data_IF_642145511339
#
_entry.id   IF_642145511339
#
_cell.length_a   1.000
_cell.length_b   1.000
_cell.length_c   1.000
_cell.angle_alpha   90.00
_cell.angle_beta   90.00
_cell.angle_gamma   90.00
#
_symmetry.space_group_name_H-M   'P 1'
#
loop_
_entity.id
_entity.type
_entity.pdbx_description
1 polymer ?
#
# COMPACT_ATOMS: atom_id res chain seq x y z
N UNK A 1 26.70 -13.49 5.84
CA UNK A 1 26.83 -12.79 4.69
C UNK A 1 25.86 -12.00 3.94
N UNK A 2 24.46 -12.48 4.15
CA UNK A 2 23.20 -11.96 3.98
C UNK A 2 23.24 -10.82 4.68
N UNK A 3 23.13 -10.92 5.97
CA UNK A 3 23.21 -9.44 6.67
C UNK A 3 24.49 -8.67 6.37
N UNK A 4 25.41 -8.58 5.86
CA UNK A 4 26.21 -7.69 5.74
C UNK A 4 26.25 -7.08 4.52
N UNK A 5 25.27 -7.46 3.43
CA UNK A 5 25.11 -7.42 2.22
C UNK A 5 24.02 -6.07 2.21
N UNK A 6 23.16 -6.77 3.35
CA UNK A 6 21.89 -5.68 3.95
C UNK A 6 22.28 -4.28 4.54
N UNK A 7 23.31 -4.44 5.68
CA UNK A 7 24.21 -3.20 6.55
C UNK A 7 24.77 -2.50 5.24
N UNK A 8 25.58 -3.20 4.46
CA UNK A 8 26.31 -2.65 3.41
C UNK A 8 25.12 -1.19 2.73
N UNK A 9 24.09 -1.84 2.19
CA UNK A 9 23.51 -0.77 1.38
C UNK A 9 22.61 0.08 2.23
N UNK A 10 22.88 0.03 3.35
CA UNK A 10 22.29 0.74 4.68
C UNK A 10 23.17 1.82 4.95
N UNK A 11 24.24 1.28 5.08
CA UNK A 11 25.32 2.55 5.37
C UNK A 11 25.58 3.69 3.81
N UNK A 12 25.48 3.00 3.10
CA UNK A 12 25.44 3.88 1.76
C UNK A 12 24.19 5.12 1.88
N UNK A 13 23.03 4.86 2.46
CA UNK A 13 21.67 5.48 2.95
C UNK A 13 22.17 6.80 4.11
N UNK A 14 22.61 5.96 5.18
CA UNK A 14 23.47 6.58 6.10
C UNK A 14 24.35 7.70 5.31
N UNK A 15 25.06 7.41 4.77
CA UNK A 15 26.52 8.52 4.49
C UNK A 15 25.55 9.53 3.32
N UNK A 16 24.40 9.23 3.06
CA UNK A 16 24.16 9.84 1.19
C UNK A 16 23.57 11.07 2.63
N UNK A 17 22.53 10.42 3.38
CA UNK A 17 21.46 11.47 4.84
C UNK A 17 22.66 12.27 5.53
N UNK A 18 23.74 11.95 5.86
CA UNK A 18 24.81 13.03 6.54
C UNK A 18 25.04 13.71 5.53
N UNK A 19 25.77 13.15 4.13
CA UNK A 19 26.47 13.89 3.41
C UNK A 19 25.43 15.28 2.86
N UNK A 20 23.80 15.05 2.68
CA UNK A 20 23.50 16.07 2.83
C UNK A 20 23.02 16.73 3.67
N UNK A 21 22.91 16.70 5.21
CA UNK A 21 22.50 17.52 6.36
C UNK A 21 23.95 18.16 6.42
N UNK A 22 24.97 17.43 6.35
CA UNK A 22 26.17 18.31 6.29
C UNK A 22 25.69 19.29 5.02
N UNK A 23 25.72 19.42 4.11
CA UNK A 23 25.85 20.77 2.80
C UNK A 23 24.43 21.48 2.77
N UNK A 24 23.47 21.16 3.68
CA UNK A 24 22.08 21.90 3.75
C UNK A 24 22.02 21.95 5.16
N UNK A 25 22.27 22.92 5.63
CA UNK A 25 21.96 23.71 7.36
C UNK A 25 20.29 23.89 7.94
N UNK A 26 19.80 23.83 6.46
CA UNK A 26 17.94 24.04 6.66
C UNK A 26 17.66 22.87 7.42
N UNK A 27 17.90 21.86 6.64
CA UNK A 27 17.38 20.08 6.64
C UNK A 27 17.85 19.86 7.74
N UNK A 28 19.61 19.91 8.46
CA UNK A 28 19.84 19.20 9.04
C UNK A 28 19.06 18.15 10.24
N UNK A 29 18.47 18.59 11.23
CA UNK A 29 17.59 17.81 12.29
C UNK A 29 16.45 16.80 11.74
N UNK A 30 16.53 16.97 10.56
CA UNK A 30 15.30 15.66 9.71
C UNK A 30 16.29 15.20 9.39
N UNK A 31 17.59 15.26 8.70
CA UNK A 31 18.43 14.75 7.82
C UNK A 31 19.50 13.26 9.03
N UNK A 32 19.71 13.95 9.72
CA UNK A 32 20.06 13.44 11.35
C UNK A 32 19.26 12.47 11.95
N UNK A 33 17.86 12.81 11.83
CA UNK A 33 17.14 11.78 12.40
C UNK A 33 17.12 10.44 11.65
N UNK A 34 16.62 10.80 10.23
CA UNK A 34 16.80 9.61 9.19
C UNK A 34 17.64 8.92 8.98
N UNK A 35 19.10 9.46 9.15
CA UNK A 35 20.56 8.62 9.58
C UNK A 35 20.23 7.55 10.73
N UNK A 36 20.02 8.27 11.86
CA UNK A 36 19.67 7.69 13.11
C UNK A 36 18.88 6.45 12.93
N UNK A 37 17.45 6.76 12.40
CA UNK A 37 16.57 5.76 12.42
C UNK A 37 17.46 4.44 11.24
N UNK A 38 18.19 4.78 10.46
CA UNK A 38 18.74 3.52 10.03
C UNK A 38 20.48 2.81 10.75
N UNK A 39 20.92 3.53 11.91
CA UNK A 39 22.19 3.70 12.43
C UNK A 39 21.31 2.96 13.11
N UNK A 40 20.11 2.62 14.01
CA UNK A 40 19.56 2.22 15.21
C UNK A 40 19.30 0.82 15.03
N UNK A 41 18.35 0.54 13.99
CA UNK A 41 18.02 -1.15 13.33
C UNK A 41 19.74 -1.91 12.68
N UNK A 42 20.46 -1.00 12.32
CA UNK A 42 21.82 -2.03 11.57
C UNK A 42 22.33 -1.95 12.96
N UNK A 43 22.95 -1.42 13.89
CA UNK A 43 23.62 -1.64 15.12
C UNK A 43 22.62 -3.32 15.90
N UNK A 44 21.23 -3.13 15.52
CA UNK A 44 20.38 -4.36 16.20
C UNK A 44 20.69 -5.72 15.28
N UNK A 45 20.85 -5.29 13.78
CA UNK A 45 20.88 -6.27 12.39
C UNK A 45 22.30 -7.09 13.04
N UNK A 46 23.89 -6.20 13.19
CA UNK A 46 24.91 -6.46 13.50
C UNK A 46 24.82 -7.07 15.05
N UNK A 47 24.32 -6.52 16.52
CA UNK A 47 24.29 -7.73 17.00
C UNK A 47 23.74 -8.88 17.18
N UNK A 48 22.56 -8.95 15.91
CA UNK A 48 21.67 -10.40 15.86
C UNK A 48 23.07 -11.78 15.68
N UNK A 49 24.12 -11.20 15.00
CA UNK A 49 25.10 -12.20 14.36
C UNK A 49 25.86 -12.98 15.75
N UNK A 50 25.81 -12.05 16.76
CA UNK A 50 26.82 -12.59 17.83
C UNK A 50 25.95 -13.28 18.82
N UNK A 51 24.49 -13.41 18.98
CA UNK A 51 23.88 -13.86 19.84
C UNK A 51 23.40 -15.49 18.71
N UNK A 52 23.19 -16.32 19.91
CA UNK A 52 22.58 -17.24 19.67
C UNK A 52 21.43 -17.99 19.74
N UNK A 53 21.02 -18.69 19.21
CA UNK A 53 19.42 -19.23 18.85
C UNK A 53 19.25 -19.75 20.71
N UNK A 54 17.69 -19.38 21.15
CA UNK A 54 16.42 -18.71 20.23
C UNK A 54 16.65 -17.18 21.03
N UNK A 55 17.59 -16.85 21.71
CA UNK A 55 17.73 -15.13 21.65
C UNK A 55 17.60 -14.80 20.69
N UNK A 56 18.44 -14.54 19.83
CA UNK A 56 18.34 -14.05 18.41
C UNK A 56 17.31 -13.35 17.37
N UNK A 57 16.26 -14.44 17.57
CA UNK A 57 14.93 -14.11 17.05
C UNK A 57 14.63 -12.63 17.98
N UNK A 58 14.45 -12.54 19.50
CA UNK A 58 13.84 -11.14 19.97
C UNK A 58 14.79 -10.05 19.37
N UNK A 59 16.17 -10.13 19.20
CA UNK A 59 16.88 -8.68 18.22
C UNK A 59 16.12 -8.58 16.89
N UNK A 60 16.12 -9.37 15.99
CA UNK A 60 15.42 -9.32 14.79
C UNK A 60 14.46 -8.68 14.72
N UNK A 61 13.19 -9.21 15.61
CA UNK A 61 11.68 -8.92 15.83
C UNK A 61 11.69 -6.90 15.78
N UNK A 62 13.02 -7.05 16.61
CA UNK A 62 12.56 -5.49 17.00
C UNK A 62 13.54 -5.00 16.12
N UNK A 63 14.56 -5.60 15.42
CA UNK A 63 15.01 -4.36 14.22
C UNK A 63 13.94 -4.05 13.24
N UNK A 64 13.18 -5.22 12.57
CA UNK A 64 12.27 -5.29 11.74
C UNK A 64 11.38 -4.43 11.91
N UNK A 65 10.78 -4.22 12.51
CA UNK A 65 9.70 -3.29 13.67
C UNK A 65 10.41 -1.87 13.83
N UNK A 66 11.33 -2.03 14.02
CA UNK A 66 12.34 -0.14 13.65
C UNK A 66 12.48 0.02 12.56
N UNK A 67 13.05 -0.90 11.56
CA UNK A 67 12.73 -0.64 10.25
C UNK A 67 11.44 -0.53 8.99
N UNK A 68 10.77 -0.83 9.87
CA UNK A 68 9.28 -0.45 9.58
C UNK A 68 8.24 0.42 9.65
N UNK A 69 8.55 0.53 11.36
CA UNK A 69 7.98 1.78 11.36
C UNK A 69 8.59 2.97 12.09
N UNK A 70 10.13 3.36 11.91
CA UNK A 70 10.63 4.31 12.25
C UNK A 70 10.05 5.71 11.25
N UNK A 71 10.41 5.35 10.35
CA UNK A 71 9.59 6.58 9.63
C UNK A 71 8.74 7.25 10.21
N UNK A 72 7.61 6.11 10.17
CA UNK A 72 6.45 6.63 11.01
C UNK A 72 6.27 7.24 12.17
N UNK A 73 7.08 6.93 12.94
CA UNK A 73 8.02 7.40 14.32
C UNK A 73 8.53 9.01 13.90
N UNK A 74 8.58 8.97 13.21
CA UNK A 74 9.64 10.93 12.67
C UNK A 74 9.11 11.58 12.41
N UNK A 75 7.81 10.99 11.69
CA UNK A 75 6.49 12.16 11.15
C UNK A 75 5.58 12.24 12.00
N UNK A 76 5.25 10.89 12.81
CA UNK A 76 4.17 11.81 14.15
C UNK A 76 4.95 12.16 14.83
N UNK A 77 6.23 12.23 15.29
CA UNK A 77 6.80 13.46 16.21
C UNK A 77 6.77 14.62 16.02
N UNK A 78 7.03 14.96 14.10
CA UNK A 78 6.75 16.33 13.89
C UNK A 78 5.36 16.90 13.38
N UNK A 79 4.27 15.89 13.44
CA UNK A 79 2.83 16.00 13.12
C UNK A 79 2.69 16.88 14.84
N UNK A 80 2.84 16.29 16.21
CA UNK A 80 2.67 16.86 17.35
C UNK A 80 3.43 17.68 17.86
N UNK A 81 4.90 17.81 17.05
CA UNK A 81 5.43 19.24 17.42
C UNK A 81 5.17 20.79 16.84
N UNK A 82 4.48 20.04 15.33
CA UNK A 82 3.17 21.17 15.04
C UNK A 82 2.18 21.23 15.62
N UNK A 83 1.07 20.31 16.07
CA UNK A 83 -0.12 20.40 16.38
C UNK A 83 -0.25 20.66 17.99
N UNK A 84 0.59 20.14 18.67
CA UNK A 84 1.01 20.36 20.36
C UNK A 84 0.96 22.44 20.80
N UNK A 85 0.95 22.73 21.02
CA UNK A 85 0.28 24.58 21.68
C UNK A 85 1.95 23.90 22.49
N UNK A 86 2.53 25.55 21.97
CA UNK A 86 3.52 25.73 21.95
C UNK A 86 4.48 26.17 23.36
N UNK A 87 3.79 25.74 24.26
CA UNK A 87 3.79 26.07 25.90
C UNK A 87 4.87 25.44 26.44
N UNK A 88 5.11 24.22 25.77
CA UNK A 88 6.07 23.07 26.14
C UNK A 88 7.40 23.07 26.60
N UNK A 89 8.69 23.38 26.99
CA UNK A 89 10.13 23.94 26.22
C UNK A 89 10.45 22.89 25.17
N UNK A 90 10.03 21.47 25.52
CA UNK A 90 10.25 20.68 24.55
C UNK A 90 9.52 20.84 23.12
N UNK A 91 8.69 21.46 23.19
CA UNK A 91 7.90 21.45 21.39
C UNK A 91 8.61 22.37 21.19
N UNK A 92 9.04 23.70 21.61
CA UNK A 92 10.26 24.53 21.26
C UNK A 92 11.34 24.14 20.70
N UNK A 93 11.83 23.45 21.30
CA UNK A 93 12.82 22.59 20.62
C UNK A 93 12.90 21.95 19.39
N UNK A 94 12.38 20.84 19.64
CA UNK A 94 11.49 20.16 18.65
C UNK A 94 11.17 21.41 17.34
N UNK A 95 10.27 22.05 17.64
CA UNK A 95 10.02 22.88 16.18
C UNK A 95 11.46 23.60 16.26
N UNK A 96 12.22 24.08 16.28
CA UNK A 96 13.54 24.69 16.03
C UNK A 96 14.35 23.08 15.33
N UNK A 97 14.80 22.22 15.43
CA UNK A 97 15.08 21.18 15.12
C UNK A 97 14.59 21.17 13.83
N UNK A 98 13.19 20.71 13.48
CA UNK A 98 11.83 20.02 12.24
C UNK A 98 11.89 21.61 11.63
N UNK A 99 12.15 22.88 12.21
CA UNK A 99 11.74 24.28 11.22
C UNK A 99 11.32 23.51 9.66
N UNK A 100 12.30 23.04 8.85
CA UNK A 100 11.99 22.97 7.45
C UNK A 100 12.27 21.32 7.04
N UNK A 101 10.73 20.85 6.40
CA UNK A 101 10.91 19.38 6.09
C UNK A 101 10.92 19.89 4.69
N UNK A 102 11.76 18.78 3.84
CA UNK A 102 11.99 19.12 2.57
C UNK A 102 10.22 19.02 2.31
N UNK A 103 9.95 19.62 1.02
CA UNK A 103 9.08 18.86 0.46
C UNK A 103 9.02 18.19 -0.19
N UNK A 104 8.27 17.01 0.02
CA UNK A 104 8.03 15.53 -1.02
C UNK A 104 6.83 15.73 -1.96
N UNK A 105 7.14 15.56 -3.42
CA UNK A 105 6.25 15.45 -4.67
C UNK A 105 5.71 14.14 -4.18
N UNK A 106 4.39 14.32 -3.88
CA UNK A 106 3.64 13.14 -2.84
C UNK A 106 3.30 12.07 -4.20
N UNK A 107 2.96 13.01 -5.42
CA UNK A 107 1.81 12.16 -6.61
C UNK A 107 3.33 11.30 -7.21
N UNK A 108 4.78 11.88 -7.50
CA UNK A 108 5.87 11.10 -7.77
C UNK A 108 6.27 10.21 -7.02
N UNK A 109 5.95 10.58 -5.54
CA UNK A 109 6.22 9.26 -4.35
C UNK A 109 5.11 7.99 -5.20
N UNK A 110 3.97 8.50 -4.57
CA UNK A 110 2.97 7.53 -5.11
C UNK A 110 3.26 6.60 -6.48
N UNK A 111 2.96 7.51 -7.32
CA UNK A 111 3.64 6.42 -8.74
C UNK A 111 5.40 5.43 -8.37
N UNK A 112 5.90 5.91 -7.87
CA UNK A 112 6.92 5.21 -7.52
C UNK A 112 7.31 3.62 -6.74
N UNK A 113 5.89 4.02 -5.88
CA UNK A 113 5.25 3.04 -4.86
C UNK A 113 4.57 2.73 -5.57
N UNK A 114 3.70 3.26 -6.25
CA UNK A 114 2.65 1.91 -7.15
C UNK A 114 3.80 1.19 -7.85
N UNK A 115 5.02 1.76 -9.05
CA UNK A 115 5.93 0.54 -9.60
C UNK A 115 6.60 -0.58 -9.05
N UNK A 116 6.62 -0.15 -7.42
CA UNK A 116 7.54 -0.82 -6.70
C UNK A 116 6.56 -2.57 -5.80
N UNK A 117 5.38 -2.19 -5.87
CA UNK A 117 3.88 -3.04 -5.42
C UNK A 117 4.00 -3.58 -6.58
N UNK A 118 3.92 -3.40 -7.63
CA UNK A 118 3.61 -4.11 -8.73
C UNK A 118 4.84 -5.30 -9.22
N UNK A 119 6.07 -4.58 -9.26
CA UNK A 119 7.21 -5.38 -9.21
C UNK A 119 6.75 -6.88 -8.12
N UNK A 120 6.82 -6.52 -6.54
CA UNK A 120 6.66 -7.03 -5.41
C UNK A 120 5.78 -8.26 -5.90
N UNK A 121 4.18 -8.03 -6.20
CA UNK A 121 3.78 -9.21 -6.64
C UNK A 121 4.14 -9.90 -7.78
N UNK A 122 4.94 -9.42 -8.87
CA UNK A 122 5.43 -10.17 -9.65
C UNK A 122 6.43 -10.76 -9.20
N UNK A 123 7.26 -10.65 -8.11
CA UNK A 123 8.28 -11.66 -7.28
C UNK A 123 7.59 -12.84 -6.50
N UNK A 124 6.50 -12.30 -5.78
CA UNK A 124 5.55 -13.47 -5.14
C UNK A 124 5.20 -14.52 -5.89
N UNK A 125 5.03 -14.39 -7.18
CA UNK A 125 4.83 -15.58 -7.85
C UNK A 125 6.09 -16.62 -8.68
N UNK A 126 7.06 -16.36 -8.15
CA UNK A 126 8.08 -16.79 -8.77
C UNK A 126 8.65 -18.11 -7.77
N UNK A 127 8.10 -17.67 -6.39
CA UNK A 127 8.19 -18.96 -5.33
C UNK A 127 7.85 -20.08 -5.68
N UNK A 128 6.49 -20.23 -5.88
CA UNK A 128 5.79 -21.37 -6.43
C UNK A 128 6.03 -22.25 -7.27
N UNK A 129 6.65 -21.53 -8.66
CA UNK A 129 7.46 -22.12 -9.73
C UNK A 129 8.34 -23.17 -9.14
N UNK A 130 9.76 -23.03 -8.57
CA UNK A 130 10.21 -23.49 -8.17
C UNK A 130 9.99 -24.95 -7.60
N UNK A 131 9.12 -25.27 -6.89
CA UNK A 131 8.86 -26.54 -6.22
C UNK A 131 7.70 -27.32 -6.91
N UNK A 132 8.33 -28.48 -8.13
CA UNK A 132 7.00 -29.63 -7.88
C UNK A 132 7.83 -30.60 -7.51
N UNK A 133 7.67 -31.47 -6.38
CA UNK A 133 8.28 -32.71 -6.27
C UNK A 133 6.83 -33.35 -6.76
N UNK A 134 7.67 -33.72 -7.78
CA UNK A 134 7.43 -35.45 -9.07
C UNK A 134 7.22 -35.01 -10.17
N UNK A 135 8.53 -35.03 -11.14
CA UNK A 135 8.10 -34.91 -12.26
C UNK A 135 7.85 -33.57 -13.05
N UNK A 136 8.89 -33.18 -13.25
CA UNK A 136 8.67 -32.15 -14.61
C UNK A 136 7.92 -32.45 -16.09
N UNK A 137 6.76 -32.63 -16.09
CA UNK A 137 6.38 -32.64 -17.43
C UNK A 137 5.80 -30.91 -17.47
N UNK A 138 6.34 -30.64 -18.35
CA UNK A 138 6.13 -29.33 -19.07
C UNK A 138 4.73 -28.38 -18.85
N UNK A 139 3.73 -28.72 -18.62
CA UNK A 139 2.63 -28.64 -18.80
C UNK A 139 2.05 -28.04 -17.49
N UNK A 140 2.63 -29.10 -16.42
CA UNK A 140 2.24 -28.49 -14.96
C UNK A 140 3.20 -27.39 -14.41
N UNK A 141 4.15 -27.35 -14.87
CA UNK A 141 5.43 -25.86 -14.57
C UNK A 141 4.69 -25.12 -15.29
N UNK A 142 4.30 -25.03 -16.63
CA UNK A 142 3.26 -23.73 -17.51
C UNK A 142 2.53 -23.71 -16.60
N UNK A 143 1.81 -24.29 -16.42
CA UNK A 143 0.09 -24.06 -15.78
C UNK A 143 0.55 -23.36 -14.50
N UNK A 144 1.46 -23.54 -13.67
CA UNK A 144 1.64 -22.67 -12.43
C UNK A 144 2.34 -21.40 -12.89
N UNK A 145 3.08 -21.35 -13.55
CA UNK A 145 3.49 -20.17 -13.90
C UNK A 145 2.47 -19.10 -14.68
N UNK A 146 1.55 -19.90 -15.06
CA UNK A 146 0.42 -18.82 -16.02
C UNK A 146 -0.33 -18.52 -14.84
N UNK A 147 -1.00 -19.22 -13.60
CA UNK A 147 -1.85 -19.25 -12.70
C UNK A 147 -1.40 -18.57 -11.63
N UNK A 148 -0.30 -18.44 -11.49
CA UNK A 148 0.74 -17.44 -11.00
C UNK A 148 0.56 -16.05 -11.34
N UNK A 149 1.00 -15.67 -12.85
CA UNK A 149 0.85 -14.40 -13.44
C UNK A 149 -0.91 -13.84 -13.46
N UNK A 150 -1.49 -15.02 -13.53
CA UNK A 150 -2.67 -14.07 -13.32
C UNK A 150 -3.26 -13.82 -11.97
N UNK A 151 -2.45 -14.66 -11.39
CA UNK A 151 -2.70 -13.69 -9.63
C UNK A 151 -2.14 -12.66 -9.61
N UNK A 152 -1.02 -12.33 -9.70
CA UNK A 152 -0.25 -11.13 -9.76
C UNK A 152 -1.02 -10.08 -10.90
N UNK A 153 -1.98 -10.21 -11.14
CA UNK A 153 -2.73 -9.07 -12.32
C UNK A 153 -3.65 -8.92 -11.40
N UNK A 154 -4.30 -9.96 -11.27
CA UNK A 154 -5.55 -9.88 -10.08
C UNK A 154 -5.18 -8.83 -8.71
N UNK A 155 -4.45 -9.42 -8.11
CA UNK A 155 -3.47 -7.90 -7.64
C UNK A 155 -3.64 -7.13 -7.29
N UNK A 156 -3.01 -6.50 -8.80
CA UNK A 156 -2.54 -5.12 -9.26
C UNK A 156 -3.78 -4.58 -9.92
N UNK A 157 -4.75 -5.09 -10.27
CA UNK A 157 -5.89 -4.79 -10.75
C UNK A 157 -6.67 -4.13 -9.35
N UNK A 158 -6.83 -4.90 -8.53
CA UNK A 158 -7.35 -4.71 -7.43
C UNK A 158 -6.40 -3.09 -6.67
N UNK A 159 -5.35 -3.69 -6.39
CA UNK A 159 -5.00 -2.42 -6.01
C UNK A 159 -5.02 -1.11 -6.68
N UNK A 160 -4.88 -1.25 -7.98
CA UNK A 160 -5.13 -0.12 -8.56
C UNK A 160 -6.13 0.48 -8.98
N UNK A 161 -7.00 -0.38 -9.93
CA UNK A 161 -8.29 -0.01 -10.26
C UNK A 161 -9.27 0.11 -9.12
N UNK A 162 -9.01 -0.70 -8.11
CA UNK A 162 -10.52 -1.10 -7.14
C UNK A 162 -10.26 0.21 -6.16
N UNK A 163 -8.69 0.14 -5.54
CA UNK A 163 -8.31 1.05 -4.43
C UNK A 163 -7.72 2.43 -4.74
N UNK A 164 -7.36 2.53 -5.80
CA UNK A 164 -7.36 3.73 -6.49
C UNK A 164 -8.09 4.47 -7.45
N UNK A 165 -8.87 4.33 -8.04
CA UNK A 165 -10.16 5.48 -8.18
C UNK A 165 -10.85 5.82 -7.85
N UNK A 166 -11.36 7.17 -7.95
CA UNK A 166 -12.07 7.74 -7.27
C UNK A 166 -11.84 8.23 -5.75
N UNK A 167 -10.33 8.78 -5.52
CA UNK A 167 -10.03 9.14 -4.49
C UNK A 167 -9.94 10.55 -4.06
N UNK A 168 -10.43 11.16 -3.20
CA UNK A 168 -10.27 12.51 -3.08
C UNK A 168 -9.22 12.99 -2.27
N UNK A 169 -8.92 12.42 -1.29
CA UNK A 169 -7.65 12.53 -0.24
C UNK A 169 -6.84 10.68 -0.21
N UNK A 170 -5.43 10.94 -0.77
CA UNK A 170 -4.90 10.08 -0.75
C UNK A 170 -3.84 9.21 0.55
N UNK A 171 -3.93 7.81 0.93
CA UNK A 171 -3.84 8.14 2.51
C UNK A 171 -2.57 8.50 2.85
N UNK A 172 -1.12 8.61 2.40
CA UNK A 172 -0.27 9.09 2.70
C UNK A 172 -0.94 10.94 3.10
N UNK A 173 -1.34 11.44 2.49
CA UNK A 173 -1.97 12.68 3.17
C UNK A 173 -2.47 12.81 4.38
N UNK A 174 -3.22 12.34 4.33
CA UNK A 174 -4.56 11.66 5.60
C UNK A 174 -3.87 11.06 6.71
N UNK A 175 -2.98 10.20 6.71
CA UNK A 175 -2.52 8.98 8.05
C UNK A 175 -0.71 8.66 7.45
N UNK A 176 -0.53 9.45 8.71
CA UNK A 176 0.90 9.05 9.30
C UNK A 176 1.45 7.40 9.23
N UNK A 177 0.40 6.73 9.39
CA UNK A 177 0.70 5.34 9.42
C UNK A 177 0.88 4.69 8.13
N UNK A 178 0.41 4.95 7.15
CA UNK A 178 0.56 4.95 5.65
C UNK A 178 1.75 5.59 5.27
N UNK A 179 2.76 5.93 5.95
CA UNK A 179 3.53 6.43 5.70
C UNK A 179 4.75 5.45 5.34
N UNK A 180 5.32 4.95 4.25
CA UNK A 180 6.00 3.51 4.36
C UNK A 180 7.40 4.19 3.82
N UNK A 181 8.60 3.63 4.49
CA UNK A 181 9.99 4.26 3.67
C UNK A 181 9.87 3.42 2.01
N UNK A 182 11.09 4.36 1.40
CA UNK A 182 11.30 3.84 0.32
C UNK A 182 12.09 2.26 0.12
N UNK A 183 11.48 1.80 -0.56
CA UNK A 183 11.61 0.11 -0.76
C UNK A 183 12.42 0.04 -1.69
N UNK A 184 13.48 -0.62 -1.49
CA UNK A 184 15.04 -0.41 -2.23
C UNK A 184 14.22 -1.84 -2.86
N UNK A 185 14.42 -1.90 -4.49
CA UNK A 185 13.98 -2.94 -5.14
C UNK A 185 15.02 -4.04 -4.68
N UNK A 186 16.64 -3.93 -5.11
CA UNK A 186 17.35 -4.24 -4.80
C UNK A 186 17.48 -5.74 -3.26
N UNK A 187 16.16 -5.58 -2.72
CA UNK A 187 16.04 -6.71 -1.14
C UNK A 187 15.12 -7.64 -1.79
N UNK A 188 14.71 -7.72 -2.41
CA UNK A 188 13.70 -8.81 -3.11
C UNK A 188 14.57 -9.87 -3.90
N UNK A 189 14.60 -10.65 -2.45
CA UNK A 189 14.70 -12.15 -2.51
C UNK A 189 15.46 -13.17 -3.23
N UNK A 190 16.23 -12.56 -3.90
CA UNK A 190 17.47 -13.21 -5.15
C UNK A 190 18.55 -13.90 -4.31
N UNK A 191 18.57 -13.52 -3.43
CA UNK A 191 19.53 -14.43 -3.10
C UNK A 191 18.92 -15.78 -2.06
N UNK A 192 18.28 -15.31 -1.60
CA UNK A 192 17.33 -16.92 -1.11
C UNK A 192 16.97 -18.48 -1.72
N UNK A 193 16.98 -18.35 -2.78
CA UNK A 193 17.14 -19.10 -3.72
C UNK A 193 17.73 -20.45 -3.72
N UNK A 194 19.00 -20.28 -3.34
CA UNK A 194 20.00 -21.08 -3.26
C UNK A 194 20.49 -21.75 -2.15
N UNK A 195 19.54 -21.51 -0.99
CA UNK A 195 19.82 -22.37 0.49
C UNK A 195 18.60 -22.90 1.20
N UNK A 196 17.17 -23.37 0.24
CA UNK A 196 16.28 -23.78 0.78
C UNK A 196 16.67 -25.03 0.73
N UNK A 197 16.40 -25.75 2.24
CA UNK A 197 16.92 -27.18 2.10
C UNK A 197 15.30 -27.67 1.89
N UNK A 198 15.44 -29.49 1.23
CA UNK A 198 14.36 -29.79 0.65
C UNK A 198 12.96 -30.40 1.47
N UNK A 199 13.43 -30.58 3.29
CA UNK A 199 12.13 -30.25 3.84
C UNK A 199 11.25 -29.03 4.53
N UNK A 200 12.00 -27.81 3.94
CA UNK A 200 11.40 -26.56 3.75
C UNK A 200 9.95 -26.38 2.95
N UNK A 201 9.34 -27.25 2.19
CA UNK A 201 8.17 -27.33 1.62
C UNK A 201 6.57 -26.70 2.12
N UNK A 202 6.71 -27.15 3.35
CA UNK A 202 5.60 -26.77 3.89
C UNK A 202 5.73 -25.09 4.32
N UNK A 203 7.21 -24.86 4.51
CA UNK A 203 7.22 -23.44 4.83
C UNK A 203 6.93 -22.25 3.55
N UNK A 204 7.36 -22.69 2.23
CA UNK A 204 6.99 -22.25 1.06
C UNK A 204 5.72 -22.08 0.90
N UNK A 205 4.61 -22.92 1.26
CA UNK A 205 3.24 -22.93 0.79
C UNK A 205 2.64 -21.78 2.43
N UNK A 206 3.13 -21.70 3.63
CA UNK A 206 3.12 -20.83 4.45
C UNK A 206 3.30 -19.68 4.04
N UNK A 207 4.72 -19.41 3.29
CA UNK A 207 4.99 -17.97 2.97
C UNK A 207 4.16 -17.87 1.74
N UNK A 208 3.96 -18.45 0.92
CA UNK A 208 2.97 -17.80 0.32
C UNK A 208 1.16 -17.51 0.41
N UNK A 209 0.93 -18.47 1.10
CA UNK A 209 -0.44 -18.21 1.05
C UNK A 209 -0.95 -17.13 2.43
N UNK A 210 0.19 -16.70 3.28
CA UNK A 210 0.42 -15.63 4.19
C UNK A 210 0.25 -14.53 3.65
N UNK A 211 1.36 -14.89 2.85
CA UNK A 211 2.39 -13.99 2.10
C UNK A 211 0.89 -12.79 1.42
N UNK A 212 -0.05 -13.75 0.85
CA UNK A 212 -0.76 -13.22 -0.36
C UNK A 212 -2.14 -12.52 0.75
N UNK A 213 -2.11 -13.36 1.93
CA UNK A 213 -3.54 -12.82 2.59
C UNK A 213 -3.12 -11.41 3.54
N UNK A 214 -1.91 -11.47 4.05
CA UNK A 214 -0.90 -10.23 4.33
C UNK A 214 -1.09 -8.94 3.35
N UNK A 215 -1.18 -9.28 2.58
CA UNK A 215 -0.96 -8.84 1.15
C UNK A 215 -2.35 -7.66 0.96
N UNK A 216 -3.52 -8.61 0.80
CA UNK A 216 -4.89 -8.50 0.57
C UNK A 216 -5.34 -7.49 1.80
N UNK A 217 -4.69 -7.93 2.93
CA UNK A 217 -5.25 -7.21 4.44
C UNK A 217 -4.29 -5.59 4.51
N UNK A 218 -3.34 -5.64 4.26
CA UNK A 218 -2.81 -4.13 3.58
C UNK A 218 -3.03 -3.54 3.02
N UNK A 219 -3.95 -3.73 1.77
CA UNK A 219 -4.39 -2.75 0.79
C UNK A 219 -5.77 -2.80 1.25
N UNK A 220 -6.63 -3.69 2.02
CA UNK A 220 -7.42 -3.62 2.90
C UNK A 220 -7.47 -2.09 3.71
N UNK A 221 -6.47 -2.10 4.69
CA UNK A 221 -6.21 -1.27 5.51
C UNK A 221 -5.75 0.03 4.52
N UNK A 222 -5.27 0.30 3.79
CA UNK A 222 -4.70 1.14 2.79
C UNK A 222 -6.15 2.03 2.67
N UNK A 223 -7.14 0.85 1.48
CA UNK A 223 -8.60 1.17 1.38
C UNK A 223 -9.41 2.23 2.34
N UNK A 224 -9.02 1.30 3.74
CA UNK A 224 -10.18 1.98 4.67
C UNK A 224 -9.60 3.48 4.98
N UNK A 225 -7.62 3.84 4.62
CA UNK A 225 -7.59 5.22 4.93
C UNK A 225 -7.78 5.99 3.78
N UNK A 226 -8.15 5.69 2.74
CA UNK A 226 -8.67 6.53 1.67
C UNK A 226 -9.91 6.95 1.78
N UNK A 227 -9.86 8.30 1.59
CA UNK A 227 -11.29 8.91 1.50
C UNK A 227 -11.34 9.36 0.59
N UNK A 228 -12.70 7.92 -0.43
CA UNK A 228 -13.04 7.78 -1.71
C UNK A 228 -13.94 8.76 -2.23
N UNK A 229 -14.82 9.24 -2.92
CA UNK A 229 -15.83 9.78 -3.71
C UNK A 229 -16.81 8.63 -3.83
N UNK A 230 -18.55 9.03 -3.04
CA UNK A 230 -19.06 7.77 -3.29
C UNK A 230 -20.04 8.08 -4.58
N UNK A 231 -20.59 7.35 -5.16
CA UNK A 231 -21.44 7.91 -6.22
C UNK A 231 -22.92 6.94 -5.52
N UNK A 232 -23.57 7.71 -5.45
CA UNK A 232 -24.81 7.68 -5.24
C UNK A 232 -25.93 6.33 -5.45
N UNK A 233 -25.69 5.88 -6.57
CA UNK A 233 -26.34 4.50 -7.18
C UNK A 233 -25.33 3.25 -6.92
N UNK A 234 -24.55 3.20 -6.22
CA UNK A 234 -23.39 1.86 -5.91
C UNK A 234 -24.16 0.76 -5.55
N UNK A 235 -24.23 -0.41 -6.00
CA UNK A 235 -24.80 -1.72 -6.06
C UNK A 235 -24.05 -2.25 -4.31
N UNK A 236 -22.97 -2.10 -3.93
CA UNK A 236 -22.53 -2.75 -2.45
C UNK A 236 -22.04 -1.58 -1.52
N UNK A 237 -22.32 -1.75 -0.47
CA UNK A 237 -21.71 -0.70 0.58
C UNK A 237 -20.13 -1.06 0.80
N UNK A 238 -18.95 -0.25 1.06
CA UNK A 238 -18.14 0.25 1.22
C UNK A 238 -17.64 -0.91 2.19
N UNK A 239 -18.56 -0.91 3.00
CA UNK A 239 -18.13 -1.66 4.77
C UNK A 239 -18.43 -3.39 4.24
N UNK A 240 -19.37 -3.42 3.03
CA UNK A 240 -19.67 -5.07 3.17
C UNK A 240 -18.64 -5.49 1.79
N UNK A 241 -18.19 -4.72 0.80
CA UNK A 241 -16.87 -5.03 0.12
C UNK A 241 -15.83 -5.68 0.84
N UNK A 242 -15.34 -4.36 2.42
CA UNK A 242 -13.87 -4.82 2.69
C UNK A 242 -14.29 -5.69 3.40
N UNK A 243 -15.48 -6.40 4.35
CA UNK A 243 -15.66 -7.48 5.00
C UNK A 243 -15.71 -8.38 4.03
N UNK A 244 -16.20 -8.70 3.42
CA UNK A 244 -15.73 -10.43 2.07
C UNK A 244 -14.24 -10.18 1.90
N UNK A 245 -13.38 -8.52 1.62
CA UNK A 245 -12.18 -8.86 1.60
C UNK A 245 -11.38 -9.47 3.37
N UNK A 246 -11.84 -9.07 4.10
CA UNK A 246 -11.35 -9.39 5.33
C UNK A 246 -11.43 -10.93 5.55
N UNK A 247 -12.63 -11.22 5.74
CA UNK A 247 -13.18 -12.77 5.19
C UNK A 247 -12.17 -13.67 4.41
N UNK A 248 -12.36 -13.51 2.93
CA UNK A 248 -11.33 -14.24 2.18
C UNK A 248 -9.42 -14.18 2.11
N UNK A 249 -9.41 -13.26 3.31
CA UNK A 249 -7.76 -13.21 4.05
C UNK A 249 -7.62 -14.12 5.23
N UNK A 250 -8.92 -14.28 5.93
CA UNK A 250 -8.76 -15.30 7.25
C UNK A 250 -8.70 -16.70 6.44
N UNK A 251 -9.70 -16.89 5.28
CA UNK A 251 -9.47 -18.25 4.50
C UNK A 251 -8.16 -18.29 4.02
N UNK A 252 -7.57 -17.68 3.40
CA UNK A 252 -6.25 -17.64 3.00
C UNK A 252 -5.11 -17.92 3.34
N UNK A 253 -5.26 -17.00 4.97
CA UNK A 253 -4.17 -17.49 6.34
C UNK A 253 -4.49 -19.11 6.54
N UNK A 254 -5.56 -19.46 6.56
CA UNK A 254 -5.73 -20.97 7.08
C UNK A 254 -5.49 -22.16 6.31
N UNK A 255 -5.73 -21.76 5.29
CA UNK A 255 -5.58 -22.53 3.95
C UNK A 255 -4.47 -23.19 3.89
N UNK A 256 -3.09 -22.89 4.32
CA UNK A 256 -2.13 -23.33 4.31
C UNK A 256 -2.29 -24.69 5.80
N UNK A 257 -3.18 -24.55 6.61
CA UNK A 257 -3.26 -25.67 7.66
C UNK A 257 -3.61 -27.00 6.56
N UNK A 258 -4.36 -27.09 5.07
CA UNK A 258 -4.99 -28.26 5.08
C UNK A 258 -3.73 -28.82 4.31
N UNK A 259 -3.19 -29.58 4.80
CA UNK A 259 -1.90 -30.64 3.74
C UNK A 259 -1.87 -31.78 3.38
N UNK A 260 -3.48 -31.66 3.29
CA UNK A 260 -3.79 -32.73 1.59
C UNK A 260 -3.60 -32.47 0.37
N UNK A 261 -3.72 -30.96 0.27
CA UNK A 261 -3.57 -30.06 -1.25
C UNK A 261 -2.30 -30.13 -1.69
N UNK A 262 -2.34 -30.84 -3.11
CA UNK A 262 -0.91 -30.29 -3.88
C UNK A 262 -0.73 -29.06 -4.73
N UNK A 263 0.07 -28.67 -4.62
CA UNK A 263 0.43 -27.32 -4.85
C UNK A 263 0.12 -26.79 -5.92
N UNK A 264 -0.36 -27.50 -7.28
CA UNK A 264 -1.38 -26.80 -8.19
C UNK A 264 -2.74 -26.47 -7.79
N UNK A 265 -3.62 -27.06 -6.97
CA UNK A 265 -4.65 -27.19 -6.04
C UNK A 265 -4.46 -25.97 -4.86
N UNK A 266 -3.67 -25.72 -4.42
CA UNK A 266 -3.51 -24.72 -3.09
C UNK A 266 -3.39 -23.30 -4.46
N UNK A 267 -2.35 -23.25 -5.74
CA UNK A 267 -2.25 -21.70 -6.13
C UNK A 267 -3.96 -21.55 -7.19
N UNK A 268 -4.44 -22.47 -7.51
CA UNK A 268 -6.29 -22.81 -8.48
C UNK A 268 -6.88 -22.37 -7.31
N UNK A 269 -6.80 -22.32 -6.46
CA UNK A 269 -7.86 -21.92 -5.14
C UNK A 269 -7.31 -20.78 -4.65
N UNK A 270 -6.02 -20.31 -4.60
CA UNK A 270 -5.85 -18.94 -4.11
C UNK A 270 -6.13 -18.14 -4.95
N UNK A 271 -6.01 -18.34 -6.55
CA UNK A 271 -6.23 -17.77 -7.71
C UNK A 271 -7.91 -17.23 -7.39
N UNK A 272 -8.36 -18.65 -7.82
CA UNK A 272 -10.29 -18.45 -7.63
C UNK A 272 -10.70 -17.25 -6.42
N UNK A 273 -10.30 -17.76 -5.53
CA UNK A 273 -10.67 -16.79 -4.35
C UNK A 273 -10.35 -15.12 -4.53
N UNK A 274 -8.82 -14.87 -5.02
CA UNK A 274 -8.73 -14.06 -5.32
C UNK A 274 -9.76 -12.84 -6.68
N UNK A 275 -9.65 -13.99 -7.56
CA UNK A 275 -10.20 -13.69 -8.52
C UNK A 275 -12.08 -13.40 -8.31
N UNK A 276 -12.68 -13.84 -7.00
CA UNK A 276 -14.15 -13.58 -6.55
C UNK A 276 -13.82 -12.54 -5.82
N UNK A 277 -13.09 -12.09 -5.31
CA UNK A 277 -12.95 -10.51 -4.25
C UNK A 277 -13.08 -9.22 -5.22
N UNK A 278 -12.32 -9.65 -6.52
CA UNK A 278 -12.17 -8.90 -7.41
C UNK A 278 -13.27 -8.84 -8.22
N UNK A 279 -13.84 -9.63 -8.42
CA UNK A 279 -15.69 -9.43 -9.14
C UNK A 279 -16.12 -9.17 -7.84
N UNK A 280 -16.14 -9.69 -6.84
CA UNK A 280 -17.01 -8.58 -5.96
C UNK A 280 -16.88 -7.28 -5.96
N UNK A 281 -15.70 -6.60 -5.74
CA UNK A 281 -15.00 -6.01 -5.43
C UNK A 281 -15.80 -4.45 -6.88
N UNK A 282 -15.62 -5.54 -8.00
CA UNK A 282 -16.08 -4.70 -9.35
C UNK A 282 -17.39 -4.30 -9.52
N UNK A 283 -18.36 -5.70 -9.31
CA UNK A 283 -19.61 -5.61 -8.99
C UNK A 283 -20.44 -4.93 -7.85
N UNK A 284 -19.39 -4.51 -7.05
CA UNK A 284 -19.83 -3.76 -5.69
C UNK A 284 -19.85 -2.24 -6.14
N UNK A 285 -18.54 -1.93 -6.83
CA UNK A 285 -18.41 -0.90 -7.48
C UNK A 285 -19.66 -0.08 -8.72
N UNK A 286 -19.77 -1.23 -9.56
CA UNK A 286 -20.35 -0.83 -10.68
C UNK A 286 -22.10 0.02 -10.24
N UNK A 287 -23.07 0.97 -10.87
CA UNK A 287 -23.98 1.45 -10.65
C UNK A 287 -25.20 0.29 -10.88
N UNK A 288 -26.22 1.09 -10.40
CA UNK A 288 -27.48 -0.14 -10.56
C UNK A 288 -27.94 0.04 -11.93
N UNK A 289 -27.92 0.99 -12.80
CA UNK A 289 -28.37 1.45 -13.67
C UNK A 289 -27.07 1.02 -15.33
N UNK A 290 -26.21 1.07 -14.53
CA UNK A 290 -25.11 0.28 -16.02
C UNK A 290 -24.95 -0.98 -16.14
N UNK A 291 -25.49 -1.73 -17.29
CA UNK A 291 -25.18 -2.56 -17.45
C UNK A 291 -23.67 -3.08 -17.32
N UNK A 292 -23.29 -4.67 -16.99
CA UNK A 292 -22.32 -5.46 -16.39
C UNK A 292 -21.32 -5.39 -17.42
N UNK A 293 -21.65 -5.69 -18.52
CA UNK A 293 -21.37 -5.77 -19.90
C UNK A 293 -21.74 -5.00 -21.11
N UNK A 294 -20.88 -4.16 -21.52
CA UNK A 294 -21.76 -3.34 -22.73
C UNK A 294 -20.82 -2.07 -22.70
N UNK A 295 -21.48 -1.07 -23.20
CA UNK A 295 -20.95 0.55 -23.58
C UNK A 295 -21.94 0.95 -22.69
N UNK A 296 -21.35 1.99 -21.66
CA UNK A 296 -21.57 2.54 -20.21
C UNK A 296 -22.59 3.62 -20.99
N UNK A 297 -23.65 4.34 -20.97
CA UNK A 297 -24.18 5.00 -20.99
C UNK A 297 -24.15 5.59 -19.72
N UNK A 298 -23.24 6.56 -19.54
CA UNK A 298 -22.40 7.20 -18.73
C UNK A 298 -23.52 7.83 -17.49
N UNK A 299 -23.56 7.10 -16.39
CA UNK A 299 -24.46 7.42 -15.10
C UNK A 299 -23.99 8.82 -15.21
N UNK A 300 -25.06 9.77 -15.55
CA UNK A 300 -25.03 11.84 -15.62
C UNK A 300 -25.78 12.02 -13.99
N UNK A 301 -24.41 12.09 -13.05
CA UNK A 301 -24.84 12.50 -11.72
C UNK A 301 -24.96 14.31 -11.92
N UNK A 302 -25.83 14.74 -12.10
CA UNK A 302 -26.14 16.50 -11.58
C UNK A 302 -25.29 16.73 -10.87
N UNK A 303 -24.50 17.78 -10.61
CA UNK A 303 -24.33 18.10 -9.36
C UNK A 303 -24.62 19.88 -9.25
N UNK A 304 -25.79 20.27 -8.12
CA UNK A 304 -25.60 21.57 -8.16
C UNK A 304 -24.88 22.47 -7.09
N UNK A 305 -24.02 23.36 -7.08
CA UNK A 305 -23.53 24.41 -6.52
C UNK A 305 -24.32 25.40 -5.37
N UNK A 306 -24.24 25.65 -4.63
CA UNK A 306 -24.14 27.26 -3.94
C UNK A 306 -23.04 28.06 -3.95
N UNK A 307 -22.70 29.12 -5.23
CA UNK A 307 -21.72 29.81 -5.51
C UNK A 307 -22.19 30.98 -4.63
N UNK A 308 -20.92 31.79 -3.80
CA UNK A 308 -21.44 33.05 -3.54
C UNK A 308 -21.17 33.98 -4.64
N UNK A 309 -22.50 35.28 -4.35
CA UNK A 309 -22.81 36.50 -5.44
C UNK A 309 -20.60 36.93 -5.60
N UNK A 310 -19.67 36.89 -4.86
CA UNK A 310 -18.70 37.17 -5.00
C UNK A 310 -17.94 36.36 -5.99
N UNK A 311 -18.16 35.27 -5.58
CA UNK A 311 -17.19 34.26 -6.40
C UNK A 311 -17.32 34.06 -8.09
N UNK A 312 -19.04 34.47 -8.19
CA UNK A 312 -19.24 34.57 -9.49
C UNK A 312 -18.90 36.03 -10.18
N UNK A 313 -18.77 36.46 -9.71
CA UNK A 313 -18.45 38.31 -10.35
C UNK A 313 -17.26 38.26 -10.49
N UNK A 314 -15.79 37.44 -9.72
CA UNK A 314 -14.45 37.17 -9.73
C UNK A 314 -14.47 35.95 -11.16
N UNK A 315 -15.34 35.46 -11.27
CA UNK A 315 -15.01 34.53 -12.82
C UNK A 315 -15.44 34.86 -13.86
N UNK A 316 -15.80 36.29 -13.52
CA UNK A 316 -16.32 36.61 -15.65
C UNK A 316 -17.62 36.31 -15.96
N UNK A 317 -18.11 34.82 -15.37
CA UNK A 317 -18.56 34.53 -16.34
C UNK A 317 -20.24 35.03 -16.50
N UNK A 318 -20.82 35.22 -17.99
CA UNK A 318 -22.00 36.13 -18.40
C UNK A 318 -23.10 35.25 -17.76
N UNK A 319 -24.23 35.60 -17.09
CA UNK A 319 -25.08 34.81 -16.96
C UNK A 319 -26.29 33.93 -17.59
N UNK A 320 -25.54 34.71 -18.97
CA UNK A 320 -26.48 34.37 -20.13
C UNK A 320 -25.69 33.50 -21.23
N UNK A 321 -24.61 33.07 -20.96
CA UNK A 321 -24.40 32.20 -22.04
C UNK A 321 -24.32 30.72 -21.62
N UNK A 322 -25.08 30.07 -22.41
CA UNK A 322 -25.55 28.38 -22.04
C UNK A 322 -24.73 28.13 -22.70
N UNK A 323 -23.10 27.39 -22.00
CA UNK A 323 -22.30 26.64 -22.14
C UNK A 323 -22.99 25.45 -21.96
N UNK A 324 -22.73 24.38 -22.61
CA UNK A 324 -23.03 23.04 -23.01
C UNK A 324 -22.99 22.21 -21.15
N UNK A 325 -24.06 21.93 -20.80
CA UNK A 325 -23.42 21.88 -18.88
C UNK A 325 -22.52 20.64 -18.84
N UNK A 326 -21.42 21.38 -17.78
CA UNK A 326 -20.43 20.11 -17.75
C UNK A 326 -20.01 20.86 -16.38
N UNK A 327 -20.54 20.53 -15.46
CA UNK A 327 -21.27 21.05 -13.87
C UNK A 327 -20.37 20.31 -13.13
N UNK A 328 -18.87 20.67 -12.91
CA UNK A 328 -17.97 19.72 -12.05
C UNK A 328 -18.77 20.56 -10.36
N UNK A 329 -18.97 19.81 -9.12
CA UNK A 329 -18.77 20.11 -7.72
C UNK A 329 -17.62 18.94 -7.01
N UNK A 330 -16.85 20.29 -6.41
CA UNK A 330 -16.16 19.90 -4.95
C UNK A 330 -17.23 19.43 -3.85
N UNK A 331 -16.85 18.64 -3.37
CA UNK A 331 -17.53 18.06 -2.28
C UNK A 331 -16.95 19.06 -0.85
N UNK A 332 -18.15 19.82 0.07
CA UNK A 332 -17.16 20.73 1.25
C UNK A 332 -16.25 19.74 1.93
N UNK A 333 -15.59 20.01 2.96
CA UNK A 333 -14.77 20.16 3.93
C UNK A 333 -15.62 19.27 5.00
N UNK A 334 -16.19 17.87 4.94
CA UNK A 334 -16.69 16.71 5.44
C UNK A 334 -18.17 16.17 4.71
N UNK A 335 -18.79 16.78 3.73
CA UNK A 335 -19.53 16.24 2.90
C UNK A 335 -18.79 14.78 2.11
N UNK A 336 -19.87 13.57 2.46
CA UNK A 336 -19.22 12.07 1.86
C UNK A 336 -20.10 11.41 0.63
N UNK A 337 -21.35 11.85 0.00
CA UNK A 337 -22.09 11.26 -0.74
C UNK A 337 -22.96 12.37 -1.52
N UNK A 338 -22.68 12.51 -2.80
CA UNK A 338 -23.69 12.91 -3.76
C UNK A 338 -25.18 12.91 -3.76
N UNK A 339 -25.85 14.05 -3.04
CA UNK A 339 -27.33 13.47 -2.90
C UNK A 339 -27.97 13.17 -4.80
N UNK A 340 -29.24 11.97 -4.91
CA UNK A 340 -29.24 12.04 -6.14
C UNK A 340 -30.29 13.01 -6.06
N UNK A 341 -30.88 13.88 -7.56
CA UNK A 341 -32.00 14.57 -7.95
C UNK A 341 -32.69 13.33 -8.47
N UNK A 342 -33.56 12.87 -8.45
CA UNK A 342 -34.44 12.51 -8.81
C UNK A 342 -35.39 12.81 -9.84
N UNK A 343 -35.15 12.96 -10.92
CA UNK A 343 -36.09 13.58 -11.75
C UNK A 343 -37.34 12.74 -11.95
N UNK A 344 -38.54 12.66 -11.31
CA UNK A 344 -39.99 12.01 -11.64
C UNK A 344 -40.10 12.24 -13.37
#
# INVERSE_FOLDING_TARGET
MLVSFYVAARFRGVFHFLYTGYLLPMVRGVMFCQALNIIVPAALWIASIHVEMPSRLGLIWVAIILDMCGQSILTGIYQYGRKAAHDKRIVKYLSGIFEFFPAVNIEHRVERTNAFVSLVFGYSVMGPMFQSHGGYTVDVFLGKAVLGLCQAFVFNWIYFDVDGSNINIHAIRRSVISYTPDANPEHLTEHYIGRSDPEMADGIRYFYSQGLAVALFFMGVISVTHDHRHPATRRLSKKTRLANRLLVCLILFLLPLAKSLNSLNLISITLALSVWVLLLELFGKSCRNDPFIGEKQGCSVRYRCKCSKKDLENANLNEKEQIPSTEVLELGPGEKTAVPDVQE
#
